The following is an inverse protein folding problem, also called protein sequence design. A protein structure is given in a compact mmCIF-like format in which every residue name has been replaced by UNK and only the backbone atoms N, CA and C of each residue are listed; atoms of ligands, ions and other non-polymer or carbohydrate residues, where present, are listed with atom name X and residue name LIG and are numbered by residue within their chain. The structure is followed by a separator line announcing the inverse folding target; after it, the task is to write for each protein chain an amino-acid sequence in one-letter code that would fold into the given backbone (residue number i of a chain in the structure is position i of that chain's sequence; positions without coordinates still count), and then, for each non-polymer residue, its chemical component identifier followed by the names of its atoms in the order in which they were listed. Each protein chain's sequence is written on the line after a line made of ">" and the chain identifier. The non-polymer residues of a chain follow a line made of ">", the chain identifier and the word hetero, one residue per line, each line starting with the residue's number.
data_IF_606542324774
#
_entry.id   IF_606542324774
#
_cell.length_a   1.000
_cell.length_b   1.000
_cell.length_c   1.000
_cell.angle_alpha   90.00
_cell.angle_beta   90.00
_cell.angle_gamma   90.00
#
_symmetry.space_group_name_H-M   'P 1'
#
loop_
_entity.id
_entity.type
_entity.pdbx_description
1 polymer ?
#
# COMPACT_ATOMS: atom_id res chain seq x y z
N UNK A 1 6.59 34.33 -42.19
CA UNK A 1 6.58 32.66 -41.77
C UNK A 1 5.49 31.86 -41.30
N UNK A 2 4.39 30.92 -41.92
CA UNK A 2 3.18 30.29 -42.03
C UNK A 2 3.81 29.72 -41.26
N UNK A 3 3.33 29.11 -39.82
CA UNK A 3 3.26 28.01 -39.32
C UNK A 3 2.19 27.00 -39.65
N UNK A 4 2.44 25.94 -40.32
CA UNK A 4 1.49 24.98 -40.35
C UNK A 4 1.10 24.35 -39.25
N UNK A 5 -0.41 24.42 -39.00
CA UNK A 5 -0.54 22.97 -37.83
C UNK A 5 -1.06 22.04 -38.48
N UNK A 6 -0.12 20.80 -38.04
CA UNK A 6 -0.69 19.86 -38.70
C UNK A 6 -1.75 19.38 -37.75
N UNK A 7 -2.99 19.07 -37.63
CA UNK A 7 -4.07 17.85 -37.21
C UNK A 7 -3.54 16.22 -37.43
N UNK A 8 -3.44 15.83 -36.16
CA UNK A 8 -2.89 14.56 -36.09
C UNK A 8 -4.95 13.94 -36.02
N UNK A 9 -5.28 13.22 -36.78
CA UNK A 9 -6.80 12.60 -36.50
C UNK A 9 -6.14 11.29 -35.88
N UNK A 10 -6.28 10.81 -34.51
CA UNK A 10 -6.17 9.68 -33.69
C UNK A 10 -7.65 9.32 -34.23
N UNK A 11 -7.88 8.25 -35.33
CA UNK A 11 -8.54 7.26 -35.39
C UNK A 11 -8.69 6.59 -34.19
N UNK A 12 -9.97 7.09 -33.74
CA UNK A 12 -10.88 6.10 -32.45
C UNK A 12 -11.38 5.19 -33.28
N UNK A 13 -10.69 3.65 -34.23
CA UNK A 13 -10.89 2.49 -33.85
C UNK A 13 -11.24 1.80 -32.84
N UNK A 14 -12.68 2.10 -32.32
CA UNK A 14 -13.11 1.56 -31.21
C UNK A 14 -13.67 -0.34 -31.29
N UNK A 15 -12.91 -1.14 -31.54
CA UNK A 15 -13.10 -2.34 -31.87
C UNK A 15 -14.06 -2.65 -30.55
N UNK A 16 -15.48 -3.02 -30.60
CA UNK A 16 -16.61 -2.94 -30.05
C UNK A 16 -16.57 -4.72 -29.61
N UNK A 17 -15.93 -5.03 -28.72
CA UNK A 17 -15.45 -6.04 -27.77
C UNK A 17 -17.15 -6.07 -27.68
N UNK A 18 -18.33 -7.27 -27.79
CA UNK A 18 -19.21 -7.49 -27.62
C UNK A 18 -19.53 -8.25 -26.41
N UNK A 19 -20.06 -7.09 -25.33
CA UNK A 19 -20.33 -7.40 -24.38
C UNK A 19 -21.50 -8.54 -24.29
N UNK A 20 -21.12 -9.91 -24.41
CA UNK A 20 -22.10 -10.97 -23.99
C UNK A 20 -21.95 -11.01 -22.51
N UNK A 21 -22.42 -10.50 -21.65
CA UNK A 21 -22.52 -11.17 -20.40
C UNK A 21 -23.84 -12.05 -20.15
N UNK A 22 -23.50 -12.96 -20.32
CA UNK A 22 -24.93 -14.24 -20.05
C UNK A 22 -24.99 -14.02 -18.58
N UNK A 23 -25.74 -13.35 -17.96
CA UNK A 23 -26.28 -13.72 -16.82
C UNK A 23 -26.85 -15.02 -16.76
N UNK A 24 -25.93 -15.45 -16.13
CA UNK A 24 -26.49 -16.67 -15.03
C UNK A 24 -27.06 -16.02 -14.11
N UNK A 25 -28.39 -16.32 -14.06
CA UNK A 25 -29.37 -15.85 -12.73
C UNK A 25 -28.51 -16.96 -11.59
N UNK A 26 -27.53 -15.79 -10.60
CA UNK A 26 -27.26 -17.08 -9.33
C UNK A 26 -28.76 -17.11 -8.62
N UNK A 27 -29.35 -18.04 -8.17
CA UNK A 27 -30.53 -18.30 -7.13
C UNK A 27 -30.49 -17.42 -6.10
N UNK A 28 -32.26 -16.81 -5.76
CA UNK A 28 -32.06 -15.78 -4.90
C UNK A 28 -32.31 -15.42 -3.60
N UNK A 29 -31.97 -16.87 -3.16
CA UNK A 29 -31.54 -16.69 -1.37
C UNK A 29 -30.40 -17.42 -1.07
N UNK A 30 -29.84 -16.73 -0.06
CA UNK A 30 -28.33 -17.18 0.46
C UNK A 30 -28.01 -15.83 1.20
N UNK A 31 -28.46 -15.11 1.98
CA UNK A 31 -27.99 -14.39 2.80
C UNK A 31 -26.67 -14.83 3.79
N UNK A 32 -26.93 -16.31 3.73
CA UNK A 32 -25.16 -17.16 4.73
C UNK A 32 -24.55 -18.22 3.87
N UNK A 33 -24.39 -17.77 2.76
CA UNK A 33 -23.38 -18.39 1.63
C UNK A 33 -21.91 -18.29 1.91
N UNK A 34 -21.63 -19.49 2.22
CA UNK A 34 -20.17 -19.59 2.88
C UNK A 34 -19.58 -19.56 1.08
N UNK A 35 -18.58 -18.78 1.06
CA UNK A 35 -17.98 -18.81 -0.30
C UNK A 35 -16.79 -19.68 -0.16
N UNK A 36 -16.20 -20.74 -0.79
CA UNK A 36 -14.95 -21.23 -0.42
C UNK A 36 -14.32 -20.55 -1.78
N UNK A 37 -12.90 -20.82 -1.14
CA UNK A 37 -11.44 -20.44 -1.77
C UNK A 37 -11.67 -20.92 -3.33
N UNK A 38 -12.55 -21.87 -4.02
CA UNK A 38 -12.55 -22.44 -5.35
C UNK A 38 -13.67 -22.13 -5.57
N UNK A 39 -14.26 -20.81 -5.65
CA UNK A 39 -15.53 -20.22 -6.29
C UNK A 39 -15.39 -18.73 -6.32
N UNK A 40 -14.05 -18.26 -6.38
CA UNK A 40 -13.70 -16.91 -6.63
C UNK A 40 -12.51 -17.53 -7.96
N UNK A 41 -12.36 -16.52 -9.15
CA UNK A 41 -11.04 -16.19 -10.00
C UNK A 41 -10.71 -15.20 -9.72
N UNK A 42 -9.15 -15.46 -8.63
CA UNK A 42 -8.90 -15.18 -8.35
C UNK A 42 -7.58 -14.72 -8.77
N UNK A 43 -7.08 -12.95 -9.39
CA UNK A 43 -6.30 -12.50 -10.18
C UNK A 43 -4.67 -12.92 -8.92
N UNK A 44 -3.68 -13.16 -9.53
CA UNK A 44 -2.31 -13.12 -8.63
C UNK A 44 -2.31 -12.33 -7.65
N UNK A 45 -3.25 -11.31 -7.40
CA UNK A 45 -2.58 -9.42 -6.87
C UNK A 45 -3.57 -9.28 -5.73
N UNK A 46 -4.43 -10.48 -5.85
CA UNK A 46 -5.63 -10.14 -4.61
C UNK A 46 -5.22 -11.08 -3.32
N UNK A 47 -5.00 -9.56 -2.02
CA UNK A 47 -4.41 -9.83 -0.71
C UNK A 47 -5.95 -10.26 0.19
N UNK A 48 -5.86 -11.44 0.54
CA UNK A 48 -7.12 -11.47 1.35
C UNK A 48 -6.50 -11.44 3.09
N UNK A 49 -7.21 -10.40 3.69
CA UNK A 49 -7.30 -10.37 5.46
C UNK A 49 -7.83 -11.26 6.16
N UNK A 50 -7.18 -12.69 6.55
CA UNK A 50 -7.76 -13.24 7.43
C UNK A 50 -7.52 -12.71 8.98
N UNK A 51 -8.49 -12.92 9.81
CA UNK A 51 -8.50 -12.35 11.07
C UNK A 51 -8.07 -13.30 11.96
N UNK A 52 -6.85 -13.15 12.25
CA UNK A 52 -6.44 -14.00 13.89
C UNK A 52 -5.65 -15.11 13.96
N UNK A 53 -5.25 -16.10 13.08
CA UNK A 53 -5.05 -17.63 12.85
C UNK A 53 -3.61 -17.47 12.93
N UNK A 54 -2.87 -18.28 13.13
CA UNK A 54 -1.45 -18.74 12.79
C UNK A 54 -1.30 -19.00 11.37
N UNK A 55 -0.22 -18.37 10.73
CA UNK A 55 0.12 -18.79 9.29
C UNK A 55 -0.43 -20.05 8.31
N UNK A 56 0.67 -21.05 9.78
CA UNK A 56 0.78 -22.46 8.75
C UNK A 56 -0.75 -23.21 9.40
N UNK A 57 -1.50 -22.88 9.80
CA UNK A 57 -2.74 -23.08 10.33
C UNK A 57 -3.74 -22.55 9.05
N UNK A 58 -3.46 -21.63 8.77
CA UNK A 58 -4.33 -20.81 7.43
C UNK A 58 -4.00 -21.32 6.31
N UNK A 59 -2.48 -21.57 6.18
CA UNK A 59 -1.95 -22.48 4.72
C UNK A 59 -2.95 -24.11 4.67
N UNK A 60 -2.70 -24.24 5.68
CA UNK A 60 -3.31 -25.89 5.40
C UNK A 60 -4.52 -25.67 5.29
N UNK A 61 -5.61 -24.86 6.15
CA UNK A 61 -6.93 -24.58 5.42
C UNK A 61 -7.01 -23.84 4.22
N UNK A 62 -6.27 -23.21 3.70
CA UNK A 62 -6.46 -23.05 2.10
C UNK A 62 -5.92 -23.72 1.22
N UNK A 63 -5.44 -24.55 1.45
CA UNK A 63 -4.97 -26.10 0.73
C UNK A 63 -6.52 -27.22 0.74
N UNK A 64 -7.18 -27.09 2.13
CA UNK A 64 -8.02 -27.80 2.32
C UNK A 64 -9.61 -26.54 2.07
N UNK A 65 -9.04 -25.53 1.33
CA UNK A 65 -10.48 -24.54 0.99
C UNK A 65 -11.59 -24.63 2.30
N UNK A 66 -10.87 -24.32 3.59
CA UNK A 66 -11.29 -24.38 4.61
C UNK A 66 -11.99 -22.64 5.05
N UNK A 67 -11.48 -21.87 4.67
CA UNK A 67 -10.99 -20.33 4.65
C UNK A 67 -12.50 -19.85 4.40
N UNK A 68 -13.23 -19.33 5.58
CA UNK A 68 -14.43 -18.71 5.23
C UNK A 68 -14.19 -17.34 5.43
N UNK A 69 -14.44 -16.43 3.85
CA UNK A 69 -14.32 -15.01 3.68
C UNK A 69 -15.71 -14.09 4.70
N UNK A 70 -15.57 -13.88 5.00
CA UNK A 70 -16.66 -13.02 5.81
C UNK A 70 -16.47 -11.31 4.86
N UNK A 71 -16.62 -11.01 3.34
CA UNK A 71 -16.99 -10.18 2.80
C UNK A 71 -18.02 -9.38 3.28
N UNK A 72 -18.39 -8.18 4.12
CA UNK A 72 -19.65 -7.47 3.81
C UNK A 72 -19.48 -6.69 2.85
N UNK A 73 -20.72 -6.67 1.60
CA UNK A 73 -20.39 -5.33 0.92
C UNK A 73 -20.58 -4.29 1.94
N UNK A 74 -19.26 -3.04 1.38
CA UNK A 74 -19.90 -1.69 1.90
C UNK A 74 -20.87 -0.99 0.82
N UNK A 75 -22.10 -0.21 1.54
CA UNK A 75 -22.52 -0.10 0.68
C UNK A 75 -22.23 1.57 -0.19
N UNK A 76 -22.44 2.23 -1.14
CA UNK A 76 -22.40 3.29 -1.74
C UNK A 76 -21.71 4.58 -1.28
N UNK A 77 -23.36 4.63 -0.12
CA UNK A 77 -22.81 5.67 0.58
C UNK A 77 -21.72 5.57 2.21
N UNK A 78 -21.39 4.78 2.01
CA UNK A 78 -20.26 4.35 3.18
C UNK A 78 -19.17 4.22 2.54
N UNK A 79 -18.50 3.92 1.09
CA UNK A 79 -17.50 3.91 0.02
C UNK A 79 -16.91 5.63 0.84
N UNK A 80 -15.61 5.35 1.27
CA UNK A 80 -15.02 7.01 0.73
C UNK A 80 -14.19 6.86 -0.53
N UNK A 81 -14.27 7.35 -1.23
CA UNK A 81 -13.60 7.70 -2.44
C UNK A 81 -12.58 8.86 -2.51
N UNK A 82 -11.30 8.71 -2.41
CA UNK A 82 -10.27 9.65 -2.71
C UNK A 82 -10.86 10.78 -3.91
N UNK A 83 -10.94 12.09 -4.10
CA UNK A 83 -11.04 12.39 -4.94
C UNK A 83 -9.59 13.34 -5.70
N UNK A 84 -9.01 13.53 -6.58
CA UNK A 84 -7.96 14.26 -7.46
C UNK A 84 -8.51 16.23 -7.06
N UNK A 85 -8.16 16.60 -6.11
CA UNK A 85 -8.82 17.61 -5.57
C UNK A 85 -7.14 18.41 -4.80
N UNK A 86 -7.27 19.77 -5.43
CA UNK A 86 -6.09 20.51 -4.08
C UNK A 86 -6.48 20.30 -2.69
N UNK A 87 -4.94 19.64 -2.37
CA UNK A 87 -4.67 19.18 -1.20
C UNK A 87 -5.15 19.96 0.28
N UNK A 88 -6.02 19.57 0.99
CA UNK A 88 -6.15 20.47 2.03
C UNK A 88 -4.77 21.19 3.13
N UNK A 89 -5.47 22.63 3.16
CA UNK A 89 -3.95 22.96 4.40
C UNK A 89 -3.51 22.54 5.11
N UNK A 90 -5.22 22.23 5.87
CA UNK A 90 -5.18 22.04 7.52
C UNK A 90 -5.07 20.34 7.53
N UNK A 91 -5.24 19.30 6.31
CA UNK A 91 -4.80 18.09 6.07
C UNK A 91 -3.05 17.73 5.92
N UNK A 92 -2.45 19.33 5.95
CA UNK A 92 -0.91 19.25 5.41
C UNK A 92 -0.12 18.71 7.10
N UNK A 93 0.78 17.25 6.52
CA UNK A 93 1.39 16.60 7.48
C UNK A 93 2.60 17.99 7.94
N UNK A 94 2.62 18.69 9.68
CA UNK A 94 3.43 19.50 9.56
C UNK A 94 5.19 18.44 10.58
N UNK A 95 5.88 18.78 9.68
CA UNK A 95 7.22 18.39 10.74
C UNK A 95 7.83 20.12 11.75
N UNK A 96 7.89 19.66 12.73
CA UNK A 96 8.61 19.88 13.94
C UNK A 96 9.56 19.59 14.53
N UNK A 97 10.34 20.03 14.74
CA UNK A 97 11.75 19.74 14.98
C UNK A 97 11.87 20.01 17.43
N UNK A 98 11.85 19.36 18.01
CA UNK A 98 11.01 20.13 19.00
C UNK A 98 12.32 20.25 19.76
N UNK A 99 13.91 19.69 19.54
CA UNK A 99 15.20 19.37 20.18
C UNK A 99 15.93 19.53 19.17
N UNK A 100 17.38 20.27 19.32
CA UNK A 100 18.32 20.18 18.40
C UNK A 100 18.50 18.82 18.39
N UNK A 101 18.47 18.21 17.15
CA UNK A 101 19.49 16.62 16.78
C UNK A 101 20.62 16.55 16.88
N UNK A 102 21.58 17.45 17.04
CA UNK A 102 22.84 17.83 17.24
C UNK A 102 23.13 16.82 18.56
N UNK A 103 22.73 17.73 19.28
CA UNK A 103 23.01 17.33 20.87
C UNK A 103 23.25 16.13 21.53
N UNK A 104 22.50 14.93 20.70
CA UNK A 104 22.69 13.96 21.37
C UNK A 104 23.47 12.71 20.50
N UNK A 105 24.25 13.53 19.05
CA UNK A 105 25.39 13.02 18.83
C UNK A 105 26.86 12.65 19.15
N UNK A 106 27.00 11.28 19.18
CA UNK A 106 27.85 10.66 19.99
C UNK A 106 29.51 11.30 19.33
N UNK A 107 30.87 11.89 20.05
CA UNK A 107 31.59 12.02 19.18
C UNK A 107 32.75 10.84 18.35
N UNK A 108 33.17 11.28 17.31
CA UNK A 108 33.28 10.07 16.24
C UNK A 108 35.17 9.68 16.72
N UNK A 109 35.47 8.71 16.92
CA UNK A 109 36.89 8.47 17.05
C UNK A 109 37.50 8.45 16.13
N UNK A 110 39.14 9.28 16.46
CA UNK A 110 40.10 9.76 15.33
C UNK A 110 40.62 8.43 14.59
N UNK A 111 40.75 7.51 15.47
CA UNK A 111 40.80 5.97 14.79
C UNK A 111 39.86 4.82 14.66
N UNK A 112 39.05 4.93 14.29
CA UNK A 112 38.37 3.96 14.19
C UNK A 112 38.33 2.48 14.51
N UNK A 113 37.81 1.31 15.25
CA UNK A 113 37.78 -0.12 15.55
C UNK A 113 37.62 -0.48 13.86
N UNK A 114 37.69 -1.97 13.87
CA UNK A 114 37.51 -2.57 12.90
C UNK A 114 36.31 -2.99 12.65
N UNK A 115 35.56 -3.64 11.63
CA UNK A 115 34.23 -3.62 11.61
C UNK A 115 34.15 -5.41 12.29
N UNK A 116 32.89 -5.22 13.40
CA UNK A 116 32.76 -6.55 13.94
C UNK A 116 31.54 -6.62 13.28
N UNK A 117 30.93 -7.70 12.83
CA UNK A 117 29.41 -7.80 12.66
C UNK A 117 28.41 -8.60 13.78
N UNK A 118 27.05 -7.66 13.95
CA UNK A 118 26.13 -7.41 14.49
C UNK A 118 25.25 -8.39 13.71
N UNK A 119 24.19 -8.78 14.78
CA UNK A 119 22.94 -9.33 14.28
C UNK A 119 21.94 -8.87 13.44
N UNK A 120 22.23 -7.52 13.23
CA UNK A 120 21.55 -6.76 12.52
C UNK A 120 22.02 -6.08 11.25
N UNK A 121 23.73 -5.90 11.28
CA UNK A 121 24.74 -5.29 10.03
C UNK A 121 25.30 -6.60 10.20
N UNK A 122 25.35 -7.34 9.16
CA UNK A 122 25.77 -8.57 8.94
C UNK A 122 27.42 -7.94 7.67
N UNK A 123 27.94 -8.94 7.67
CA UNK A 123 28.90 -8.69 6.38
C UNK A 123 28.47 -9.04 4.99
N UNK A 124 27.54 -10.00 4.66
CA UNK A 124 26.89 -9.39 3.36
C UNK A 124 26.21 -8.67 3.16
N UNK A 125 25.49 -7.96 3.96
CA UNK A 125 24.92 -6.68 4.16
C UNK A 125 26.07 -5.39 3.65
N UNK A 126 26.80 -5.53 4.65
CA UNK A 126 28.01 -4.72 4.36
C UNK A 126 28.57 -4.22 3.11
N UNK A 127 29.12 -5.58 2.15
CA UNK A 127 29.16 -5.85 1.09
C UNK A 127 28.09 -5.10 -0.03
N UNK A 128 26.77 -5.70 0.33
CA UNK A 128 25.68 -5.22 -0.64
C UNK A 128 26.11 -3.88 -0.75
N UNK A 129 25.78 -2.76 0.31
CA UNK A 129 26.05 -1.68 0.15
C UNK A 129 27.21 -0.93 -0.48
N UNK A 130 28.24 -1.56 -1.34
CA UNK A 130 29.17 -1.10 -1.82
C UNK A 130 29.50 0.21 -1.28
N UNK A 131 29.85 0.46 -0.26
CA UNK A 131 30.58 1.71 0.51
C UNK A 131 31.69 2.29 -0.51
N UNK A 132 32.77 1.50 -1.46
CA UNK A 132 33.84 2.24 -1.99
C UNK A 132 33.74 1.94 -3.15
N UNK A 133 32.28 1.69 -3.98
CA UNK A 133 32.39 1.51 -5.99
C UNK A 133 33.58 2.06 -6.25
N UNK A 134 33.93 3.48 -5.76
CA UNK A 134 34.90 4.17 -6.98
C UNK A 134 36.18 4.43 -6.52
N UNK A 135 36.42 3.75 -4.94
CA UNK A 135 37.93 4.00 -4.41
C UNK A 135 37.66 5.73 -4.06
N UNK A 136 36.89 6.34 -3.64
CA UNK A 136 36.90 7.62 -3.54
C UNK A 136 37.08 7.76 -1.91
N UNK A 137 36.62 6.68 -1.04
CA UNK A 137 37.00 7.27 0.20
C UNK A 137 38.28 6.33 0.62
N UNK A 138 39.33 6.78 1.47
CA UNK A 138 40.18 5.64 2.06
C UNK A 138 39.82 4.97 2.85
N UNK A 139 41.08 3.57 3.00
CA UNK A 139 40.58 2.90 3.81
C UNK A 139 40.12 3.26 4.83
N UNK A 140 40.63 4.03 5.95
CA UNK A 140 40.37 4.71 7.50
C UNK A 140 38.99 5.71 7.08
N UNK A 141 38.90 5.92 6.14
CA UNK A 141 36.96 6.97 6.12
C UNK A 141 36.11 5.88 5.79
N UNK A 142 36.40 4.81 5.15
CA UNK A 142 35.58 3.66 5.10
C UNK A 142 35.13 2.75 6.20
N UNK A 143 36.08 2.65 7.32
CA UNK A 143 36.39 2.07 8.58
C UNK A 143 35.40 2.64 9.24
N UNK A 144 35.59 4.37 9.18
CA UNK A 144 34.95 5.37 10.20
C UNK A 144 33.20 4.84 9.66
N UNK A 145 33.54 5.40 8.68
CA UNK A 145 31.37 4.92 7.79
C UNK A 145 30.99 3.42 8.86
N UNK A 146 31.87 2.38 8.48
CA UNK A 146 31.49 1.48 9.10
C UNK A 146 30.96 1.43 10.65
N UNK A 147 31.75 2.34 11.16
CA UNK A 147 31.64 2.32 12.56
C UNK A 147 30.24 3.10 12.90
N UNK A 148 30.38 4.08 11.77
CA UNK A 148 29.17 5.15 12.00
C UNK A 148 27.38 4.19 12.06
N UNK A 149 27.60 3.46 10.90
CA UNK A 149 26.41 2.26 10.57
C UNK A 149 26.40 1.57 12.16
N UNK A 150 27.17 1.11 12.10
CA UNK A 150 27.40 0.60 13.15
C UNK A 150 26.57 1.24 15.24
N UNK A 151 27.51 2.31 14.90
CA UNK A 151 26.59 3.34 16.02
C UNK A 151 25.16 3.64 15.76
N UNK A 152 24.56 3.68 14.32
CA UNK A 152 22.82 3.87 14.27
C UNK A 152 22.40 2.70 13.99
N UNK A 153 22.76 1.04 14.04
CA UNK A 153 22.07 0.44 13.91
C UNK A 153 20.83 0.05 14.18
N UNK A 154 20.29 0.68 15.52
CA UNK A 154 19.32 0.55 15.70
C UNK A 154 17.83 1.34 14.73
N UNK A 155 18.25 2.14 14.34
CA UNK A 155 17.73 3.28 13.07
C UNK A 155 17.09 2.65 11.76
N UNK A 156 18.35 1.57 11.74
CA UNK A 156 18.15 0.89 10.15
C UNK A 156 17.50 -0.12 9.95
N UNK A 157 16.15 0.38 9.06
CA UNK A 157 15.30 -0.86 8.90
C UNK A 157 16.15 -1.92 7.82
N UNK A 158 15.98 -3.05 8.23
CA UNK A 158 16.64 -4.31 7.58
C UNK A 158 15.62 -5.35 6.78
N UNK A 159 14.54 -5.77 8.05
CA UNK A 159 13.27 -6.55 7.83
C UNK A 159 11.91 -5.63 8.00
N UNK A 160 11.04 -6.19 7.48
CA UNK A 160 9.30 -5.04 7.63
C UNK A 160 9.15 -5.01 9.09
N UNK A 161 9.80 -5.88 10.14
CA UNK A 161 9.57 -5.81 11.54
C UNK A 161 10.75 -4.66 12.21
N UNK A 162 11.07 -4.47 11.35
CA UNK A 162 12.24 -3.17 11.54
C UNK A 162 11.64 -1.45 11.31
N UNK A 163 10.54 -2.43 10.75
CA UNK A 163 9.80 -0.49 10.01
C UNK A 163 9.39 -0.31 11.69
N UNK A 164 9.78 1.38 11.44
CA UNK A 164 9.70 1.99 12.76
C UNK A 164 8.42 2.73 12.54
N UNK A 165 7.48 3.84 13.27
CA UNK A 165 6.65 4.84 12.96
C UNK A 165 6.93 5.51 13.13
N UNK A 166 7.17 7.26 12.73
CA UNK A 166 7.37 7.94 12.92
C UNK A 166 6.64 8.69 14.56
N UNK A 167 7.59 9.52 15.40
CA UNK A 167 6.90 10.38 16.61
C UNK A 167 6.02 11.11 16.08
N UNK A 168 4.83 11.28 16.79
CA UNK A 168 3.96 12.27 16.72
C UNK A 168 4.46 13.98 17.23
N UNK A 169 5.76 13.57 18.16
CA UNK A 169 6.15 14.98 18.78
C UNK A 169 7.19 15.64 17.20
N UNK A 170 7.47 14.92 16.45
CA UNK A 170 8.19 15.35 15.03
C UNK A 170 7.15 15.49 13.65
N UNK A 171 6.03 14.75 13.81
CA UNK A 171 5.13 14.78 12.57
C UNK A 171 3.86 14.78 13.03
N UNK A 172 2.93 15.80 12.72
CA UNK A 172 1.74 15.46 12.65
C UNK A 172 0.91 14.65 12.27
N UNK A 173 -0.19 14.05 12.59
CA UNK A 173 -1.07 12.49 12.15
C UNK A 173 -1.24 13.21 10.96
N UNK A 174 -1.19 12.07 10.18
CA UNK A 174 -1.96 12.33 8.56
C UNK A 174 -3.16 12.10 8.58
N UNK A 175 -3.90 13.01 8.36
CA UNK A 175 -5.37 13.05 7.98
C UNK A 175 -5.72 13.04 6.45
N UNK A 176 -6.44 11.98 5.93
CA UNK A 176 -6.56 11.90 4.62
C UNK A 176 -8.16 12.68 4.35
N UNK A 177 -7.83 13.59 3.87
CA UNK A 177 -8.84 15.18 3.21
C UNK A 177 -9.75 13.58 2.21
N UNK A 178 -11.25 13.66 2.74
CA UNK A 178 -12.46 13.00 2.56
C UNK A 178 -13.39 14.37 1.77
N UNK A 179 -13.87 13.53 0.76
CA UNK A 179 -14.93 14.66 0.31
C UNK A 179 -16.81 13.66 0.26
N UNK A 180 -17.59 14.17 1.06
CA UNK A 180 -18.78 13.19 1.73
C UNK A 180 -19.59 12.87 0.18
N UNK A 181 -19.47 11.95 -0.55
CA UNK A 181 -20.00 11.16 -1.59
C UNK A 181 -21.56 11.45 -1.02
N UNK A 182 -22.55 12.22 -2.30
CA UNK A 182 -24.01 11.52 -2.71
C UNK A 182 -24.27 10.27 -3.12
N UNK A 183 -24.39 9.27 -2.51
CA UNK A 183 -24.87 8.20 -3.30
C UNK A 183 -25.70 8.60 -4.41
N UNK A 184 -25.49 7.56 -5.52
CA UNK A 184 -26.22 7.82 -6.78
C UNK A 184 -27.44 7.07 -6.43
N UNK A 185 -28.71 7.93 -5.95
CA UNK A 185 -30.11 7.38 -5.94
C UNK A 185 -31.14 7.33 -7.21
N UNK A 186 -30.45 6.18 -8.14
CA UNK A 186 -31.73 6.46 -9.78
C UNK A 186 -32.77 6.11 -8.86
N UNK A 187 -33.84 6.75 -9.28
CA UNK A 187 -35.40 6.75 -8.96
C UNK A 187 -35.81 5.19 -9.56
N UNK A 188 -36.18 4.47 -8.88
CA UNK A 188 -36.78 3.22 -8.80
C UNK A 188 -37.60 3.58 -10.19
N UNK A 189 -37.24 2.69 -11.23
CA UNK A 189 -37.84 2.21 -12.67
C UNK A 189 -39.49 2.09 -12.49
N UNK A 190 -40.46 2.71 -12.66
CA UNK A 190 -41.93 2.56 -12.27
C UNK A 190 -42.08 0.96 -12.75
N UNK A 191 -42.77 0.64 -12.18
CA UNK A 191 -43.22 -0.61 -12.55
C UNK A 191 -44.04 -0.45 -13.78
N UNK A 192 -44.08 -0.96 -14.76
CA UNK A 192 -44.75 -0.94 -16.10
C UNK A 192 -46.22 -1.44 -15.49
N UNK A 193 -47.25 -1.06 -16.01
CA UNK A 193 -48.82 -1.02 -15.79
C UNK A 193 -49.26 -2.81 -15.77
N UNK A 194 -48.86 -3.17 -17.15
CA UNK A 194 -49.20 -4.83 -17.41
C UNK A 194 -48.52 -5.87 -16.62
N UNK A 195 -47.58 -5.34 -15.44
CA UNK A 195 -46.47 -5.91 -14.38
C UNK A 195 -47.11 -6.15 -13.31
N UNK A 196 -47.92 -4.89 -12.89
CA UNK A 196 -48.23 -4.32 -11.44
C UNK A 196 -48.77 -5.50 -10.64
N UNK A 197 -49.35 -6.18 -11.25
CA UNK A 197 -50.72 -7.29 -10.28
C UNK A 197 -49.38 -8.43 -10.36
N UNK A 198 -48.27 -8.74 -10.80
CA UNK A 198 -47.30 -9.95 -10.54
C UNK A 198 -46.43 -9.73 -9.73
N UNK A 199 -45.74 -8.95 -9.51
CA UNK A 199 -44.85 -7.96 -8.21
C UNK A 199 -45.79 -7.69 -7.00
#
# INVERSE_FOLDING_TARGET
>A
MRVKKTLIEINDEQEEIPWQRESQKLPDDDENRIYTLADYPFEDDNIIIVPGEEIEQIQADIEQARVHVFTMYKKVDQKIKPVSTTFPEEARVRRTIPKNPLLSLIPLPIRPPEFIPTPRLTEERMHELDVNQNEFLWPEEEKLFKHVLKLNEQTLPYEEKDRGTFSQEYFSDYIMPVVAHTPWEFKSIPIPPGIREKV
#
